data_IF_420394400095
#
_entry.id   IF_420394400095
#
_cell.length_a   1.000
_cell.length_b   1.000
_cell.length_c   1.000
_cell.angle_alpha   90.00
_cell.angle_beta   90.00
_cell.angle_gamma   90.00
#
_symmetry.space_group_name_H-M   'P 1'
#
loop_
_entity.id
_entity.type
_entity.pdbx_description
1 polymer ?
#
# COMPACT_ATOMS: atom_id res chain seq x y z
N UNK A 1 14.26 -7.72 13.88
CA UNK A 1 12.90 -7.84 12.62
C UNK A 1 11.14 -7.62 13.12
N UNK A 2 11.25 -7.73 14.43
CA UNK A 2 9.75 -8.08 15.19
C UNK A 2 8.89 -6.45 15.55
N UNK A 3 9.53 -5.74 15.48
CA UNK A 3 9.50 -4.12 15.57
C UNK A 3 8.05 -3.19 14.40
N UNK A 4 8.60 -3.79 13.00
CA UNK A 4 8.09 -3.09 12.22
C UNK A 4 6.72 -4.08 12.10
N UNK A 5 6.38 -5.36 12.41
CA UNK A 5 5.56 -5.40 12.54
C UNK A 5 4.13 -5.41 13.40
N UNK A 6 4.33 -5.03 14.30
CA UNK A 6 3.62 -4.61 15.66
C UNK A 6 3.21 -2.92 15.67
N UNK A 7 3.74 -1.99 14.61
CA UNK A 7 3.60 -1.00 14.02
C UNK A 7 2.13 -0.84 13.09
N UNK A 8 2.19 -1.92 12.22
CA UNK A 8 1.30 -2.36 11.69
C UNK A 8 -0.36 -2.84 11.82
N UNK A 9 -0.06 -3.33 13.20
CA UNK A 9 -1.11 -3.82 13.71
C UNK A 9 -2.22 -2.95 14.59
N UNK A 10 -1.30 -1.77 15.26
CA UNK A 10 -2.16 -0.86 16.05
C UNK A 10 -2.78 0.20 14.84
N UNK A 11 -2.20 0.15 13.77
CA UNK A 11 -3.05 1.01 12.89
C UNK A 11 -4.32 1.06 12.12
N UNK A 12 -5.37 -0.28 12.28
CA UNK A 12 -6.11 -1.27 11.82
C UNK A 12 -7.11 -1.08 12.81
N UNK A 13 -6.74 -0.45 14.22
CA UNK A 13 -8.02 -0.66 15.03
C UNK A 13 -9.10 0.05 15.50
N UNK A 14 -9.02 1.44 14.44
CA UNK A 14 -9.63 2.83 14.63
C UNK A 14 -10.42 2.79 13.19
N UNK A 15 -12.25 2.34 13.57
CA UNK A 15 -12.97 2.52 12.57
C UNK A 15 -13.34 4.05 12.15
N UNK A 16 -13.34 4.35 10.81
CA UNK A 16 -14.20 5.54 10.29
C UNK A 16 -13.52 6.74 10.40
N UNK A 17 -12.19 6.57 9.77
CA UNK A 17 -11.26 7.23 9.08
C UNK A 17 -10.00 6.98 8.83
N UNK A 18 -9.64 6.07 7.45
CA UNK A 18 -8.29 5.55 7.87
C UNK A 18 -7.38 6.58 6.54
N UNK A 19 -7.28 8.02 7.32
CA UNK A 19 -5.91 8.41 7.40
C UNK A 19 -4.85 7.19 7.86
N UNK A 20 -4.14 7.04 7.35
CA UNK A 20 -3.03 6.00 7.78
C UNK A 20 -2.55 6.68 9.26
N UNK A 21 -2.84 5.85 10.26
CA UNK A 21 -2.23 6.85 11.79
C UNK A 21 -0.67 6.43 11.67
N UNK A 22 0.11 6.44 10.30
CA UNK A 22 1.36 6.79 10.37
C UNK A 22 1.51 8.06 9.91
N UNK A 23 2.29 9.08 10.95
CA UNK A 23 2.72 10.21 11.26
C UNK A 23 3.07 10.66 9.63
N UNK A 24 2.96 11.65 9.40
CA UNK A 24 3.26 12.51 7.42
C UNK A 24 4.66 12.03 7.59
N UNK A 25 5.14 12.22 8.48
CA UNK A 25 7.14 12.40 8.52
C UNK A 25 7.58 10.76 7.75
N UNK A 26 6.79 9.60 8.32
CA UNK A 26 7.00 8.44 7.90
C UNK A 26 6.56 7.61 6.93
N UNK A 27 5.62 7.81 6.36
CA UNK A 27 4.85 7.40 5.05
C UNK A 27 4.28 8.40 4.65
N UNK A 28 4.36 7.84 3.07
CA UNK A 28 4.71 8.49 1.42
C UNK A 28 3.93 7.84 0.65
N UNK A 29 3.40 8.65 -0.37
CA UNK A 29 2.74 7.77 -1.37
C UNK A 29 3.93 7.73 -2.70
N UNK A 30 4.44 6.64 -3.20
CA UNK A 30 5.01 5.88 -3.73
C UNK A 30 5.03 5.80 -5.08
N UNK A 31 3.35 5.37 -5.41
CA UNK A 31 3.63 5.13 -6.99
C UNK A 31 1.85 5.29 -6.78
N UNK A 32 0.99 6.22 -7.96
CA UNK A 32 -0.20 6.19 -7.98
C UNK A 32 -0.33 5.51 -9.51
N UNK A 33 -1.72 4.44 -9.31
CA UNK A 33 -2.47 4.76 -10.91
C UNK A 33 -3.12 3.67 -11.51
N UNK A 34 -3.54 3.57 -12.58
CA UNK A 34 -4.84 2.78 -12.87
C UNK A 34 -4.25 0.97 -13.02
N UNK A 35 -4.89 0.24 -13.30
CA UNK A 35 -4.95 -1.02 -13.37
C UNK A 35 -5.97 -1.74 -12.98
N UNK A 36 -7.15 -2.11 -14.60
CA UNK A 36 -8.19 -2.39 -15.08
C UNK A 36 -9.19 -2.09 -14.35
N UNK A 37 -9.00 -0.56 -14.72
CA UNK A 37 -9.93 0.20 -14.65
C UNK A 37 -10.44 0.59 -12.63
N UNK A 38 -9.12 0.11 -12.49
CA UNK A 38 -9.80 0.42 -10.50
C UNK A 38 -8.17 1.36 -10.52
N UNK A 39 -8.29 2.84 -9.76
CA UNK A 39 -7.11 3.29 -9.30
C UNK A 39 -6.19 2.91 -8.16
N UNK A 40 -5.38 2.62 -8.16
CA UNK A 40 -4.67 2.20 -7.27
C UNK A 40 -3.77 3.43 -6.70
N UNK A 41 -3.10 2.97 -5.23
CA UNK A 41 -1.95 3.63 -4.61
C UNK A 41 -1.12 2.86 -3.99
N UNK A 42 0.35 3.19 -3.63
CA UNK A 42 0.99 2.39 -3.20
C UNK A 42 2.25 2.90 -2.12
N UNK A 43 2.26 2.99 -1.07
CA UNK A 43 2.76 3.86 -0.09
C UNK A 43 4.09 3.58 0.25
N UNK A 44 4.65 4.34 0.94
CA UNK A 44 6.21 3.77 0.91
C UNK A 44 6.47 4.38 2.58
N UNK A 45 6.47 3.23 3.60
CA UNK A 45 7.03 3.28 4.90
C UNK A 45 8.39 3.42 5.06
N UNK A 46 9.00 4.42 5.73
CA UNK A 46 10.07 5.02 6.07
C UNK A 46 10.67 4.65 7.28
N UNK A 47 11.41 3.66 7.85
CA UNK A 47 12.51 2.99 8.72
C UNK A 47 13.45 3.44 8.72
N UNK A 48 14.28 4.91 9.26
CA UNK A 48 15.35 4.61 9.09
C UNK A 48 15.88 5.09 7.73
N UNK A 49 17.09 4.07 7.09
CA UNK A 49 17.38 3.53 5.61
C UNK A 49 16.64 2.73 5.16
N UNK A 50 15.96 1.85 5.44
CA UNK A 50 14.94 1.01 5.37
C UNK A 50 13.70 1.29 4.62
N UNK A 51 13.13 1.53 3.47
CA UNK A 51 11.73 1.39 2.78
C UNK A 51 11.27 -0.08 2.25
N UNK A 52 10.04 0.24 2.60
CA UNK A 52 9.11 -1.00 3.02
C UNK A 52 7.37 -0.15 2.01
N UNK A 53 7.43 -0.53 1.00
CA UNK A 53 6.49 -0.64 0.30
C UNK A 53 5.16 -1.20 0.62
N UNK A 54 3.65 -0.52 0.31
CA UNK A 54 3.00 -1.01 0.80
C UNK A 54 1.59 -0.90 0.48
N UNK A 55 0.89 -1.63 0.67
CA UNK A 55 -0.84 -0.98 -0.17
C UNK A 55 -1.97 -1.97 0.52
N UNK A 56 -3.28 -1.32 0.53
CA UNK A 56 -4.45 -1.91 1.28
C UNK A 56 -4.50 -2.83 0.15
N UNK A 57 -5.10 -4.20 0.72
CA UNK A 57 -6.33 -5.40 0.17
C UNK A 57 -7.49 -4.71 0.25
N UNK A 58 -7.70 -5.53 -1.22
CA UNK A 58 -9.94 -4.67 -1.17
C UNK A 58 -10.21 -4.72 -0.27
N UNK A 59 -10.14 -5.49 1.04
CA UNK A 59 -10.88 -5.39 2.43
C UNK A 59 -10.79 -3.73 2.70
N UNK A 60 -9.56 -3.56 2.99
CA UNK A 60 -9.54 -2.34 3.10
C UNK A 60 -9.01 -2.09 4.62
N UNK A 61 -8.95 -3.31 5.44
CA UNK A 61 -8.13 -3.71 6.73
C UNK A 61 -7.33 -4.37 6.54
N UNK A 62 -6.53 -5.37 5.45
CA UNK A 62 -5.57 -5.82 5.43
C UNK A 62 -4.53 -4.70 4.65
N UNK A 63 -2.99 -5.41 5.45
CA UNK A 63 -2.18 -4.26 4.71
C UNK A 63 -1.17 -4.95 4.20
N UNK A 64 -0.71 -5.25 2.65
CA UNK A 64 -0.20 -6.03 1.87
C UNK A 64 1.29 -5.07 1.69
N UNK A 65 2.67 -5.97 2.00
CA UNK A 65 3.40 -5.56 1.90
C UNK A 65 4.48 -6.22 1.17
N UNK A 66 5.16 -5.49 0.22
CA UNK A 66 5.64 -5.63 -1.05
C UNK A 66 6.80 -6.55 -1.12
N UNK A 67 7.83 -5.23 0.00
CA UNK A 67 9.04 -6.08 -0.26
C UNK A 67 9.76 -5.01 0.87
N UNK A 68 11.03 -5.20 0.89
CA UNK A 68 12.11 -4.44 2.22
C UNK A 68 13.18 -3.90 1.45
N UNK A 69 13.60 -2.43 0.91
CA UNK A 69 14.90 -2.20 0.31
C UNK A 69 15.75 -1.00 1.14
N UNK A 70 16.89 -1.00 1.30
CA UNK A 70 17.80 -0.32 1.79
C UNK A 70 17.77 1.03 0.96
N UNK A 71 17.41 2.17 1.15
CA UNK A 71 17.60 3.66 0.64
C UNK A 71 18.95 3.62 0.02
N UNK A 72 19.39 3.59 -1.19
CA UNK A 72 20.70 4.27 -1.47
C UNK A 72 20.98 5.82 -2.43
N UNK A 73 19.41 5.91 -3.11
CA UNK A 73 19.04 8.07 -3.22
C UNK A 73 17.92 7.77 -2.38
N UNK A 74 18.42 9.35 -2.95
CA UNK A 74 16.66 10.30 -2.08
C UNK A 74 15.07 9.86 -2.35
N UNK A 75 14.96 9.16 -3.19
CA UNK A 75 13.69 8.48 -3.94
C UNK A 75 13.77 6.69 -4.18
N UNK A 76 12.31 6.02 -4.05
CA UNK A 76 12.86 5.00 -4.97
C UNK A 76 13.24 4.51 -6.23
N UNK A 77 13.81 3.73 -6.75
CA UNK A 77 14.46 3.67 -7.76
C UNK A 77 12.91 3.00 -8.82
N UNK A 78 12.88 3.29 -10.01
CA UNK A 78 12.30 2.86 -11.18
C UNK A 78 12.02 1.27 -10.72
N UNK A 79 12.97 0.85 -10.47
CA UNK A 79 13.21 -0.37 -10.53
C UNK A 79 12.18 -1.14 -9.50
N UNK A 80 12.24 -0.61 -7.96
CA UNK A 80 11.49 -0.80 -6.84
C UNK A 80 10.20 -0.23 -6.85
N UNK A 81 9.85 0.78 -7.90
CA UNK A 81 8.15 1.07 -7.81
C UNK A 81 7.70 0.37 -8.65
N UNK A 82 8.20 -0.65 -10.08
CA UNK A 82 7.56 -1.07 -10.72
C UNK A 82 7.92 -2.71 -9.76
N UNK A 83 8.54 -3.49 -9.18
CA UNK A 83 8.05 -4.52 -8.47
C UNK A 83 7.37 -4.08 -7.75
N UNK A 84 7.22 -3.05 -6.81
CA UNK A 84 5.77 -2.97 -5.87
C UNK A 84 4.45 -2.90 -6.62
N UNK A 85 4.55 -2.21 -7.81
CA UNK A 85 3.60 -2.13 -8.82
C UNK A 85 2.77 -3.64 -9.44
N UNK A 86 3.83 -4.54 -9.82
CA UNK A 86 3.59 -5.80 -10.31
C UNK A 86 3.11 -6.42 -8.42
N UNK A 87 3.44 -6.71 -7.60
CA UNK A 87 3.22 -7.43 -6.23
C UNK A 87 1.75 -6.95 -6.65
N UNK A 88 1.08 -5.89 -6.87
CA UNK A 88 0.06 -5.02 -6.44
C UNK A 88 -0.87 -6.02 -7.58
N UNK A 89 -0.52 -6.09 -8.65
CA UNK A 89 -1.46 -6.43 -10.27
C UNK A 89 -1.49 -7.67 -9.92
N UNK A 90 -0.34 -8.68 -9.32
CA UNK A 90 0.16 -10.06 -9.03
C UNK A 90 -1.29 -10.37 -7.75
N UNK A 91 -1.56 -9.58 -6.76
CA UNK A 91 -2.61 -9.79 -5.68
C UNK A 91 -4.03 -9.68 -6.09
N UNK A 92 -4.12 -8.45 -7.17
CA UNK A 92 -5.23 -8.37 -7.56
C UNK A 92 -5.84 -9.36 -8.65
N UNK A 93 -5.02 -9.90 -9.80
CA UNK A 93 -5.29 -10.87 -10.39
C UNK A 93 -5.48 -12.12 -9.63
N UNK A 94 -4.52 -12.49 -8.56
CA UNK A 94 -4.73 -13.83 -7.26
C UNK A 94 -6.21 -13.67 -6.77
N UNK A 95 -6.71 -12.01 -6.55
CA UNK A 95 -7.75 -12.16 -5.67
C UNK A 95 -9.42 -11.48 -6.46
N UNK A 96 -9.02 -11.88 -7.97
CA UNK A 96 -10.06 -11.38 -9.06
C UNK A 96 -11.48 -10.65 -8.55
N UNK A 97 -11.45 -9.82 -8.81
CA UNK A 97 -12.74 -8.92 -8.91
C UNK A 97 -13.75 -9.25 -7.95
N UNK A 98 -13.88 -8.70 -7.14
CA UNK A 98 -15.35 -9.03 -6.01
C UNK A 98 -16.35 -7.63 -6.32
N UNK A 99 -17.31 -7.99 -6.07
CA UNK A 99 -18.31 -7.09 -6.59
C UNK A 99 -18.63 -5.87 -6.49
N UNK A 100 -18.10 -4.49 -6.69
CA UNK A 100 -18.69 -2.85 -6.47
C UNK A 100 -19.33 -2.57 -7.91
N UNK A 101 -19.82 -3.58 -8.60
CA UNK A 101 -20.63 -3.03 -9.73
C UNK A 101 -22.20 -2.74 -9.15
N UNK A 102 -22.57 -2.47 -7.93
CA UNK A 102 -23.94 -2.30 -7.12
C UNK A 102 -24.07 -1.05 -6.46
N UNK A 103 -22.85 -0.39 -6.39
CA UNK A 103 -23.61 1.20 -5.30
C UNK A 103 -22.99 2.23 -5.52
N UNK A 104 -22.54 2.77 -7.34
CA UNK A 104 -22.30 4.17 -7.15
C UNK A 104 -22.49 4.63 -8.71
N UNK A 105 -23.89 4.01 -9.13
CA UNK A 105 -24.60 4.97 -10.24
C UNK A 105 -25.96 5.27 -9.80
N UNK A 106 -25.98 6.09 -9.56
CA UNK A 106 -27.28 7.04 -8.81
C UNK A 106 -26.68 8.05 -7.55
N UNK A 107 -26.50 8.99 -8.10
CA UNK A 107 -26.90 10.49 -7.41
C UNK A 107 -26.60 11.85 -8.56
#
# INVERSE_FOLDING_TARGET
MLRALVLLRTACAQRNQLKPPLNDKNCHELVSGDYRNRPYLIYELKVGRVRVPWFYGEDRHTLIVTHCFRKSTQKASKAEQATAATVLRNYRDAHGASPQELRFIGE
#
